data_IF_025647987782
#
_entry.id   IF_025647987782
#
_cell.length_a   1.000
_cell.length_b   1.000
_cell.length_c   1.000
_cell.angle_alpha   90.00
_cell.angle_beta   90.00
_cell.angle_gamma   90.00
#
_symmetry.space_group_name_H-M   'P 1'
#
loop_
_entity.id
_entity.type
_entity.pdbx_description
1 polymer ?
#
# COMPACT_ATOMS: atom_id res chain seq x y z
N UNK A 1 -5.31 -10.37 -28.95
CA UNK A 1 -4.64 -11.80 -28.43
C UNK A 1 -4.03 -11.18 -26.30
N UNK A 2 -3.95 -9.61 -26.55
CA UNK A 2 -3.58 -9.00 -25.17
C UNK A 2 -5.41 -9.09 -24.06
N UNK A 3 -6.01 -9.31 -24.91
CA UNK A 3 -7.46 -8.92 -24.31
C UNK A 3 -8.35 -10.27 -23.31
N UNK A 4 -7.41 -11.41 -23.80
CA UNK A 4 -7.85 -12.78 -22.99
C UNK A 4 -6.83 -12.80 -21.69
N UNK A 5 -5.90 -12.20 -21.18
CA UNK A 5 -5.30 -12.13 -20.01
C UNK A 5 -6.14 -11.15 -19.08
N UNK A 6 -6.52 -9.77 -19.87
CA UNK A 6 -7.54 -9.06 -19.55
C UNK A 6 -8.77 -10.05 -18.71
N UNK A 7 -9.16 -10.68 -18.91
CA UNK A 7 -10.76 -11.86 -18.95
C UNK A 7 -10.37 -13.16 -17.82
N UNK A 8 -8.88 -13.29 -17.69
CA UNK A 8 -8.58 -14.62 -17.19
C UNK A 8 -8.45 -13.75 -15.70
N UNK A 9 -7.84 -12.72 -15.59
CA UNK A 9 -7.53 -11.86 -14.48
C UNK A 9 -8.59 -11.53 -13.91
N UNK A 10 -9.55 -10.95 -14.72
CA UNK A 10 -11.61 -10.70 -14.22
C UNK A 10 -11.64 -11.79 -13.67
N UNK A 11 -11.33 -13.43 -13.44
CA UNK A 11 -12.10 -14.40 -13.28
C UNK A 11 -11.56 -14.60 -11.78
N UNK A 12 -10.36 -14.47 -11.20
CA UNK A 12 -10.20 -14.90 -9.89
C UNK A 12 -10.59 -13.48 -8.86
N UNK A 13 -11.41 -12.34 -9.46
CA UNK A 13 -12.64 -11.68 -8.63
C UNK A 13 -13.62 -12.31 -7.87
N UNK A 14 -13.88 -14.11 -8.23
CA UNK A 14 -14.97 -14.43 -7.45
C UNK A 14 -15.31 -15.31 -6.44
N UNK A 15 -14.43 -14.02 -5.85
CA UNK A 15 -15.15 -14.56 -4.34
C UNK A 15 -15.06 -12.73 -3.63
N UNK A 16 -16.04 -12.53 -2.74
CA UNK A 16 -15.95 -11.40 -1.87
C UNK A 16 -15.14 -12.07 -0.98
N UNK A 17 -13.68 -11.30 -0.80
CA UNK A 17 -12.98 -11.44 0.35
C UNK A 17 -13.38 -10.59 1.44
N UNK A 18 -13.07 -11.24 2.68
CA UNK A 18 -13.53 -10.40 3.64
C UNK A 18 -12.71 -9.24 4.12
N UNK A 19 -11.67 -9.06 3.40
CA UNK A 19 -10.80 -7.73 3.12
C UNK A 19 -11.19 -6.64 2.25
N UNK A 20 -12.20 -7.00 1.43
CA UNK A 20 -12.13 -6.25 0.30
C UNK A 20 -11.39 -5.86 -1.00
N UNK A 21 -10.24 -6.63 -0.90
CA UNK A 21 -9.12 -6.20 -1.89
C UNK A 21 -9.27 -7.44 -2.38
N UNK A 22 -8.59 -7.67 -4.02
CA UNK A 22 -7.78 -8.45 -4.91
C UNK A 22 -6.74 -8.49 -4.37
N UNK A 23 -5.85 -9.96 -5.07
CA UNK A 23 -4.63 -10.00 -4.35
C UNK A 23 -3.50 -9.19 -5.27
N UNK A 24 -3.64 -8.52 -6.22
CA UNK A 24 -2.48 -7.51 -6.89
C UNK A 24 -2.80 -6.39 -5.65
N UNK A 25 -4.34 -5.72 -5.22
CA UNK A 25 -4.31 -4.84 -4.28
C UNK A 25 -3.53 -4.93 -3.03
N UNK A 26 -3.57 -6.45 -2.50
CA UNK A 26 -3.06 -6.76 -0.90
C UNK A 26 -1.44 -6.25 -1.27
N UNK A 27 -0.74 -6.64 -2.34
CA UNK A 27 0.68 -6.38 -2.72
C UNK A 27 0.69 -5.38 -2.50
N UNK A 28 -0.21 -4.25 -3.41
CA UNK A 28 0.16 -2.93 -3.76
C UNK A 28 0.12 -2.30 -2.01
N UNK A 29 -0.94 -2.39 -1.04
CA UNK A 29 -1.26 -2.24 -0.26
C UNK A 29 0.22 -2.51 1.23
N UNK A 30 0.62 -3.37 0.81
CA UNK A 30 2.09 -3.88 1.20
C UNK A 30 3.13 -2.90 1.00
N UNK A 31 3.11 -2.98 -0.34
CA UNK A 31 4.21 -1.83 -0.88
C UNK A 31 4.12 -0.41 -0.77
N UNK A 32 2.88 0.01 -0.24
CA UNK A 32 2.28 1.41 0.83
C UNK A 32 2.81 1.65 2.08
N UNK A 33 2.18 0.46 2.71
CA UNK A 33 2.74 0.21 4.20
C UNK A 33 4.29 0.46 4.24
N UNK A 34 5.18 -0.25 3.69
CA UNK A 34 6.43 -0.50 3.38
C UNK A 34 7.41 0.82 3.06
N UNK A 35 6.86 1.65 1.89
CA UNK A 35 7.25 3.23 1.87
C UNK A 35 6.76 4.06 2.72
N UNK A 36 5.53 3.98 3.64
CA UNK A 36 5.72 4.76 4.51
C UNK A 36 6.59 4.21 5.88
N UNK A 37 6.78 3.24 6.22
CA UNK A 37 7.70 3.08 7.16
C UNK A 37 9.02 3.43 6.76
N UNK A 38 9.42 3.16 5.59
CA UNK A 38 10.61 3.70 4.83
C UNK A 38 10.80 5.21 4.92
N UNK A 39 9.73 6.08 4.73
CA UNK A 39 9.61 7.20 4.38
C UNK A 39 9.87 8.20 6.05
N UNK A 40 9.45 7.35 6.72
CA UNK A 40 9.49 8.04 8.07
C UNK A 40 10.85 8.20 9.20
N UNK A 41 11.80 7.24 8.62
CA UNK A 41 13.06 6.72 9.17
C UNK A 41 13.39 6.70 10.65
N UNK A 42 11.66 6.90 11.40
CA UNK A 42 11.42 6.62 12.84
C UNK A 42 10.58 5.21 13.29
N UNK A 43 11.39 4.16 12.44
CA UNK A 43 10.54 2.92 12.95
C UNK A 43 10.11 2.42 14.03
N UNK A 44 8.75 3.09 14.74
CA UNK A 44 8.39 2.92 16.14
C UNK A 44 8.05 1.22 16.05
N UNK A 45 8.14 0.78 17.61
CA UNK A 45 7.74 -0.80 17.44
C UNK A 45 6.53 -1.15 17.29
N UNK A 46 5.62 0.22 17.60
CA UNK A 46 4.04 0.52 16.96
C UNK A 46 3.73 -0.27 15.86
N UNK A 47 4.44 0.69 14.83
CA UNK A 47 4.00 0.37 13.40
C UNK A 47 4.07 -0.93 13.12
N UNK A 48 5.43 -1.57 13.57
CA UNK A 48 5.82 -2.88 12.91
C UNK A 48 4.65 -3.46 13.71
N UNK A 49 4.31 -3.91 15.10
CA UNK A 49 3.39 -4.65 15.08
C UNK A 49 1.64 -4.28 14.23
N UNK A 50 1.92 -2.82 13.82
CA UNK A 50 0.23 -2.61 13.29
C UNK A 50 0.47 -3.42 11.53
N UNK A 51 1.78 -3.26 11.01
CA UNK A 51 2.19 -3.86 9.87
C UNK A 51 1.77 -5.51 10.12
N UNK A 52 2.93 -5.87 11.36
CA UNK A 52 2.40 -7.60 11.18
C UNK A 52 0.76 -7.93 11.54
N UNK A 53 -0.38 -6.78 12.60
CA UNK A 53 -1.47 -7.22 12.62
C UNK A 53 -2.42 -7.05 10.87
N UNK A 54 -2.10 -5.56 10.78
CA UNK A 54 -2.80 -5.11 9.34
C UNK A 54 -2.47 -6.84 8.10
N UNK A 55 -1.37 -7.08 8.10
CA UNK A 55 -1.02 -8.23 7.29
C UNK A 55 -1.30 -9.42 7.94
N UNK A 56 -0.88 -9.94 8.89
CA UNK A 56 -1.90 -11.05 9.27
C UNK A 56 -3.82 -11.28 9.21
N UNK A 57 -4.27 -10.08 9.06
CA UNK A 57 -5.83 -9.59 8.25
C UNK A 57 -5.88 -10.11 6.67
N UNK A 58 -4.66 -9.95 6.12
CA UNK A 58 -5.02 -9.90 4.60
C UNK A 58 -5.09 -11.50 4.27
N UNK A 59 -6.13 -11.88 3.75
CA UNK A 59 -6.68 -12.65 3.29
C UNK A 59 -5.23 -13.24 1.89
N UNK A 60 -4.39 -13.07 2.52
CA UNK A 60 -3.03 -13.31 1.03
C UNK A 60 -3.31 -14.35 0.32
N UNK A 61 -3.48 -14.70 -0.98
CA UNK A 61 -3.69 -15.65 -1.67
C UNK A 61 -2.54 -16.01 -2.84
N UNK A 62 -1.22 -15.44 -3.02
CA UNK A 62 -0.01 -15.67 -3.77
C UNK A 62 0.20 -16.85 -3.20
N UNK A 63 1.02 -17.06 -4.54
CA UNK A 63 1.77 -18.67 -4.51
C UNK A 63 3.27 -18.20 -3.71
N UNK A 64 3.53 -16.43 -3.41
CA UNK A 64 4.72 -16.29 -2.96
C UNK A 64 4.58 -15.68 -1.36
N UNK A 65 4.47 -16.65 -0.51
CA UNK A 65 4.36 -16.31 0.95
C UNK A 65 4.33 -15.04 1.31
N UNK A 66 3.96 -14.37 1.74
CA UNK A 66 3.83 -13.24 2.64
C UNK A 66 5.33 -12.81 3.06
N UNK A 67 5.76 -13.31 3.65
CA UNK A 67 6.88 -12.86 3.89
C UNK A 67 8.40 -12.54 3.27
N UNK A 68 8.41 -13.86 1.75
CA UNK A 68 8.84 -13.93 1.21
C UNK A 68 8.46 -12.10 0.09
N UNK A 69 7.64 -11.89 0.25
CA UNK A 69 7.17 -11.12 -0.80
C UNK A 69 7.43 -9.87 0.29
N UNK A 70 7.54 -9.56 1.02
CA UNK A 70 7.71 -8.53 1.98
C UNK A 70 8.94 -8.17 2.11
N UNK A 71 9.75 -9.49 2.13
CA UNK A 71 11.21 -9.22 1.91
C UNK A 71 11.54 -8.93 0.53
N UNK A 72 11.28 -8.98 -0.59
CA UNK A 72 11.22 -8.35 -2.12
C UNK A 72 11.10 -7.16 -1.80
N UNK A 73 10.24 -6.45 -1.65
CA UNK A 73 9.26 -5.69 -1.38
C UNK A 73 10.22 -4.07 -0.56
N UNK A 74 10.53 -4.79 0.67
CA UNK A 74 11.47 -3.88 0.87
C UNK A 74 13.03 -4.00 0.46
N UNK A 75 13.31 -4.31 -0.38
CA UNK A 75 14.54 -4.21 -1.21
C UNK A 75 13.79 -3.22 -2.00
N UNK A 76 12.70 -3.79 -3.20
CA UNK A 76 12.07 -2.48 -3.92
C UNK A 76 11.85 -0.91 -2.96
N UNK A 77 11.54 -0.89 -2.29
CA UNK A 77 11.49 0.40 -1.19
C UNK A 77 12.86 1.05 -1.02
N UNK A 78 13.75 0.55 -0.40
CA UNK A 78 14.95 0.83 -0.15
C UNK A 78 15.19 1.38 -1.65
N UNK A 79 15.37 0.71 -2.60
CA UNK A 79 16.06 1.37 -4.00
C UNK A 79 15.62 2.35 -3.93
N UNK A 80 13.82 2.87 -4.16
CA UNK A 80 13.18 3.92 -4.18
C UNK A 80 13.38 5.15 -3.61
N UNK A 81 13.80 4.55 -2.19
CA UNK A 81 14.42 6.06 -1.54
C UNK A 81 15.63 6.66 -1.81
N UNK A 82 16.24 6.31 -2.53
CA UNK A 82 17.68 6.52 -2.82
C UNK A 82 17.31 7.72 -3.81
N UNK A 83 16.44 7.88 -4.50
CA UNK A 83 16.01 8.49 -6.23
C UNK A 83 14.42 9.30 -6.04
N UNK A 84 14.55 10.34 -6.15
CA UNK A 84 13.01 10.86 -6.12
C UNK A 84 12.38 10.05 -7.53
N UNK A 85 12.88 9.40 -8.45
CA UNK A 85 12.46 9.19 -9.93
C UNK A 85 11.98 7.95 -9.48
N UNK A 86 12.60 6.93 -8.54
CA UNK A 86 12.53 5.96 -8.08
C UNK A 86 11.17 5.47 -7.37
N UNK A 87 11.39 6.19 -6.65
CA UNK A 87 10.41 6.65 -5.63
C UNK A 87 8.76 6.84 -6.34
N UNK A 88 9.21 7.51 -7.37
CA UNK A 88 7.74 8.36 -8.45
C UNK A 88 7.32 7.03 -9.05
N UNK A 89 8.02 5.94 -9.91
CA UNK A 89 8.13 4.70 -10.49
C UNK A 89 7.24 4.42 -9.76
N UNK A 90 7.92 3.69 -8.44
CA UNK A 90 7.01 3.11 -7.29
C UNK A 90 5.73 3.25 -6.79
N UNK A 91 5.32 4.92 -6.59
CA UNK A 91 3.95 5.26 -6.19
C UNK A 91 2.95 4.82 -7.67
N UNK A 92 3.48 5.25 -9.00
CA UNK A 92 2.73 4.73 -10.14
C UNK A 92 2.53 3.25 -9.99
N UNK A 93 3.26 2.64 -10.04
CA UNK A 93 2.95 0.94 -9.62
C UNK A 93 2.45 0.68 -8.54
N UNK A 94 2.32 1.12 -7.81
CA UNK A 94 1.17 0.85 -6.63
C UNK A 94 -0.29 1.87 -7.63
N UNK A 95 -0.20 2.70 -7.50
CA UNK A 95 -1.71 3.14 -7.80
C UNK A 95 -2.18 2.32 -9.25
N UNK A 96 -1.37 2.02 -10.30
CA UNK A 96 -2.15 0.93 -11.49
C UNK A 96 -2.68 -0.15 -10.53
N UNK A 97 -2.18 -0.37 -9.46
CA UNK A 97 -2.67 -1.95 -8.73
C UNK A 97 -4.12 -2.00 -8.39
N UNK A 98 -4.28 -0.90 -7.69
CA UNK A 98 -5.77 -0.39 -7.29
C UNK A 98 -6.57 0.17 -8.46
N UNK A 99 -7.79 -0.90 -8.15
CA UNK A 99 -8.60 -1.28 -9.59
C UNK A 99 -10.15 -0.21 -8.74
N UNK A 100 -10.13 0.13 -7.83
CA UNK A 100 -11.33 1.21 -7.32
C UNK A 100 -11.47 2.04 -6.63
N UNK A 101 -11.54 3.48 -6.61
CA UNK A 101 -11.97 4.29 -5.22
C UNK A 101 -11.92 3.72 -4.23
N UNK A 102 -12.38 2.97 -3.85
CA UNK A 102 -13.31 2.37 -2.76
C UNK A 102 -11.34 1.66 -1.96
N UNK A 103 -10.92 0.89 -2.77
CA UNK A 103 -9.47 -0.26 -2.43
C UNK A 103 -8.82 1.53 -2.02
N UNK A 104 -8.62 2.11 -3.18
CA UNK A 104 -7.67 3.76 -2.87
C UNK A 104 -8.19 3.89 -1.36
N UNK A 105 -9.30 4.53 -1.21
CA UNK A 105 -9.64 5.16 -0.01
C UNK A 105 -8.81 4.09 1.07
N UNK A 106 -9.91 3.35 1.22
CA UNK A 106 -9.36 2.32 1.96
C UNK A 106 -7.75 2.18 2.71
N UNK A 107 -7.11 1.91 1.70
CA UNK A 107 -5.47 1.78 1.12
C UNK A 107 -4.83 3.43 2.09
N UNK A 108 -5.42 4.41 1.49
CA UNK A 108 -4.84 5.65 2.57
C UNK A 108 -5.27 5.93 3.37
N UNK A 109 -6.79 5.38 3.95
CA UNK A 109 -6.83 5.37 5.62
C UNK A 109 -6.42 4.41 6.30
N UNK A 110 -5.62 2.82 5.73
CA UNK A 110 -4.68 2.40 6.60
C UNK A 110 -3.41 2.81 7.36
N UNK A 111 -3.22 3.91 5.62
CA UNK A 111 -1.80 4.37 6.18
C UNK A 111 -1.91 5.32 6.68
N UNK A 112 -2.94 6.32 6.87
CA UNK A 112 -3.31 6.72 7.75
C UNK A 112 -3.29 6.75 9.25
N UNK A 113 -3.69 5.75 9.85
CA UNK A 113 -4.09 4.76 11.17
C UNK A 113 -2.62 4.19 11.41
N UNK A 114 -1.67 3.78 10.27
CA UNK A 114 -0.34 3.55 10.31
C UNK A 114 0.51 4.78 10.54
N UNK A 115 0.57 5.83 10.16
CA UNK A 115 0.99 7.23 10.40
C UNK A 115 0.90 7.76 11.45
N UNK A 116 -0.39 7.46 12.33
CA UNK A 116 -0.52 7.82 13.58
C UNK A 116 -0.64 6.84 14.59
N UNK A 117 -0.41 5.31 14.86
CA UNK A 117 -0.17 4.30 15.47
C UNK A 117 0.42 4.71 17.00
N UNK A 118 1.74 5.64 16.55
CA UNK A 118 2.26 6.12 17.59
C UNK A 118 2.29 7.61 18.94
N UNK A 119 0.75 8.34 17.95
CA UNK A 119 0.52 9.48 18.27
C UNK A 119 1.05 10.50 17.95
N UNK A 120 2.13 10.47 17.03
CA UNK A 120 3.24 11.64 16.75
C UNK A 120 3.03 11.50 15.20
N UNK A 121 2.54 13.11 14.68
CA UNK A 121 2.91 13.13 13.50
C UNK A 121 4.12 14.01 13.24
N UNK A 122 4.96 13.28 12.44
CA UNK A 122 6.36 14.33 12.09
C UNK A 122 6.04 15.21 10.53
N UNK A 123 6.99 16.17 10.15
CA UNK A 123 6.41 16.76 9.28
C UNK A 123 6.56 15.75 8.20
N UNK A 124 7.76 14.70 7.77
CA UNK A 124 7.65 13.94 7.23
C UNK A 124 6.68 12.97 6.37
N UNK A 125 6.15 12.65 7.65
CA UNK A 125 4.47 11.87 7.35
C UNK A 125 3.74 12.45 6.63
N UNK A 126 3.84 13.54 7.36
CA UNK A 126 2.28 14.47 6.66
C UNK A 126 3.02 15.13 5.20
N UNK A 127 4.09 14.80 4.76
CA UNK A 127 4.43 15.69 3.42
C UNK A 127 4.41 13.81 2.61
N UNK A 128 4.23 12.83 3.04
CA UNK A 128 4.60 11.29 2.65
C UNK A 128 2.74 11.52 2.52
N UNK A 129 1.54 11.49 3.37
CA UNK A 129 0.58 11.48 3.22
C UNK A 129 -0.11 12.20 2.26
N UNK A 130 0.20 13.69 2.30
CA UNK A 130 -0.14 14.46 1.13
C UNK A 130 0.46 13.88 -0.23
N UNK A 131 1.28 13.49 -0.46
CA UNK A 131 2.02 12.96 -2.15
C UNK A 131 1.05 11.64 -1.95
N UNK A 132 1.13 11.04 -1.12
CA UNK A 132 0.48 9.60 -1.64
C UNK A 132 -1.56 9.81 -1.75
N UNK A 133 -1.90 11.14 -1.08
CA UNK A 133 -3.11 11.40 -1.30
C UNK A 133 -3.25 11.71 -2.46
N UNK A 134 -2.26 12.57 -3.68
CA UNK A 134 -2.36 12.67 -4.91
C UNK A 134 -1.93 11.97 -5.50
N UNK A 135 -1.26 11.21 -5.17
CA UNK A 135 -0.95 9.77 -5.75
C UNK A 135 -2.23 8.67 -6.35
N UNK A 136 -3.03 8.36 -5.17
CA UNK A 136 -4.08 7.93 -5.23
C UNK A 136 -5.35 8.19 -6.24
N UNK A 137 -5.19 9.68 -6.39
CA UNK A 137 -6.47 10.56 -7.14
C UNK A 137 -7.43 10.67 -5.45
N UNK A 138 -7.13 10.71 -4.30
CA UNK A 138 -8.13 11.27 -3.53
C UNK A 138 -8.47 12.83 -3.37
N UNK A 139 -9.62 12.53 -3.41
CA UNK A 139 -9.85 14.31 -3.18
C UNK A 139 -9.78 14.62 -1.72
N UNK A 140 -9.72 15.97 -1.74
CA UNK A 140 -9.92 16.93 -0.21
C UNK A 140 -11.32 16.71 -0.24
N UNK A 141 -11.61 15.85 1.08
CA UNK A 141 -12.30 15.69 1.56
C UNK A 141 -12.12 16.87 2.68
N UNK A 142 -12.36 18.15 2.54
CA UNK A 142 -12.45 18.98 3.77
C UNK A 142 -13.62 18.72 4.77
N UNK A 143 -13.10 17.98 5.46
CA UNK A 143 -13.75 17.79 7.42
C UNK A 143 -13.89 18.97 7.57
N UNK A 144 -15.09 19.72 7.51
CA UNK A 144 -15.67 20.75 8.35
C UNK A 144 -15.98 20.61 9.87
#
# INVERSE_FOLDING_TARGET
MLELLGRLFRRESDGVTLDGYVQMEREALVDVILLAMYADKHLAIEEQRLMKRETASLQWKSVVPLENYVHEATSKVRKAMESPALKKELLRSIQERFFSSESRARAFELCQDMLLADGIKTTEEIAFQEELREYLGIGHESSH
#
